data_IF_174054809720
#
_entry.id   IF_174054809720
#
_cell.length_a   1.000
_cell.length_b   1.000
_cell.length_c   1.000
_cell.angle_alpha   90.00
_cell.angle_beta   90.00
_cell.angle_gamma   90.00
#
_symmetry.space_group_name_H-M   'P 1'
#
loop_
_entity.id
_entity.type
_entity.pdbx_description
1 polymer ?
#
# COMPACT_ATOMS: atom_id res chain seq x y z
N UNK A 1 -0.22 -4.45 26.41
CA UNK A 1 0.83 -3.04 25.60
C UNK A 1 1.63 -3.27 24.48
N UNK A 2 1.30 -3.06 23.56
CA UNK A 2 2.13 -2.70 22.12
C UNK A 2 3.41 -2.36 22.39
N UNK A 3 4.43 -3.22 21.91
CA UNK A 3 5.80 -2.57 22.50
C UNK A 3 5.52 -1.61 21.08
N UNK A 4 6.98 -0.91 21.59
CA UNK A 4 7.07 0.23 20.56
C UNK A 4 9.08 0.18 20.44
N UNK A 5 9.50 -0.11 19.56
CA UNK A 5 10.89 -0.34 19.02
C UNK A 5 11.52 1.14 18.35
N UNK A 6 12.22 1.50 18.68
CA UNK A 6 12.81 2.84 17.89
C UNK A 6 14.28 2.62 17.28
N UNK A 7 14.34 3.08 15.80
CA UNK A 7 15.14 2.73 15.10
C UNK A 7 15.79 4.07 14.70
N UNK A 8 17.27 3.64 14.20
CA UNK A 8 17.95 5.20 13.31
C UNK A 8 17.56 5.53 11.64
N UNK A 9 17.48 4.08 11.00
CA UNK A 9 17.39 4.03 9.74
C UNK A 9 16.35 2.61 9.48
N UNK A 10 16.17 2.95 7.81
CA UNK A 10 15.41 1.92 7.35
C UNK A 10 16.14 0.41 7.15
N UNK A 11 17.39 0.60 7.31
CA UNK A 11 17.83 -0.63 7.37
C UNK A 11 17.91 -1.39 8.30
N UNK A 12 17.95 -0.58 9.45
CA UNK A 12 18.07 -1.81 10.74
C UNK A 12 16.64 -1.99 11.11
N UNK A 13 15.39 -1.13 9.93
CA UNK A 13 13.99 -2.03 10.49
C UNK A 13 13.64 -3.08 9.32
N UNK A 14 14.71 -3.09 8.11
CA UNK A 14 14.63 -4.23 7.45
C UNK A 14 15.14 -5.51 8.01
N UNK A 15 16.42 -5.80 8.86
CA UNK A 15 17.06 -6.34 9.60
C UNK A 15 15.92 -6.64 10.41
N UNK A 16 15.57 -6.14 11.48
CA UNK A 16 14.62 -6.23 12.61
C UNK A 16 13.27 -7.19 11.55
N UNK A 17 12.80 -6.87 10.48
CA UNK A 17 11.59 -7.47 9.79
C UNK A 17 12.38 -8.79 9.31
N UNK A 18 13.63 -9.09 8.72
CA UNK A 18 14.22 -10.29 8.27
C UNK A 18 14.20 -11.19 9.46
N UNK A 19 14.49 -10.76 10.64
CA UNK A 19 14.91 -11.55 12.23
C UNK A 19 13.58 -12.09 12.10
N UNK A 20 12.68 -11.67 12.45
CA UNK A 20 11.11 -11.88 12.62
C UNK A 20 10.56 -13.04 11.11
N UNK A 21 10.92 -13.10 10.59
CA UNK A 21 10.96 -13.98 9.20
C UNK A 21 11.76 -15.54 9.38
N UNK A 22 12.92 -15.02 10.11
CA UNK A 22 14.04 -16.20 10.23
C UNK A 22 13.57 -16.97 11.54
N UNK A 23 13.18 -16.28 12.81
CA UNK A 23 13.05 -16.53 13.88
C UNK A 23 14.20 -16.30 14.79
N UNK A 24 15.01 -15.44 14.47
CA UNK A 24 16.38 -15.29 15.44
C UNK A 24 16.25 -14.34 16.72
N UNK A 25 15.78 -15.27 18.13
CA UNK A 25 15.47 -15.42 19.60
C UNK A 25 14.32 -15.06 19.26
N UNK A 26 13.55 -15.12 18.40
CA UNK A 26 12.42 -14.74 18.89
C UNK A 26 11.29 -16.00 17.73
N UNK A 27 10.13 -15.98 18.20
CA UNK A 27 8.60 -16.53 17.48
C UNK A 27 9.22 -16.37 15.78
N UNK A 28 9.13 -17.35 14.84
CA UNK A 28 9.55 -17.00 13.44
C UNK A 28 8.04 -17.02 13.11
N UNK A 29 7.88 -15.80 12.02
CA UNK A 29 6.66 -15.74 11.37
C UNK A 29 7.22 -15.73 9.87
N UNK A 30 5.72 -16.23 9.31
CA UNK A 30 5.84 -16.26 7.76
C UNK A 30 5.34 -15.21 7.46
N UNK A 31 4.49 -14.22 7.94
CA UNK A 31 3.99 -13.33 7.16
C UNK A 31 4.51 -11.87 8.06
N UNK A 32 4.50 -10.69 7.76
CA UNK A 32 4.88 -9.36 8.35
C UNK A 32 4.03 -8.55 7.17
N UNK A 33 2.61 -8.30 8.13
CA UNK A 33 1.85 -7.07 7.77
C UNK A 33 2.49 -5.42 8.10
N UNK A 34 2.35 -4.44 7.28
CA UNK A 34 3.41 -3.47 7.50
C UNK A 34 2.47 -2.24 7.29
N UNK A 35 1.94 -1.44 8.24
CA UNK A 35 0.75 -0.36 7.87
C UNK A 35 1.76 0.94 8.28
N UNK A 36 1.88 1.69 6.64
CA UNK A 36 2.55 3.12 7.50
C UNK A 36 1.72 4.17 6.06
N UNK A 37 1.92 5.61 6.91
CA UNK A 37 1.33 6.72 6.03
C UNK A 37 2.48 6.64 4.60
N UNK A 38 2.22 7.50 4.07
CA UNK A 38 2.53 8.12 2.62
C UNK A 38 3.77 8.82 3.24
N UNK A 39 5.05 8.90 2.66
CA UNK A 39 6.32 9.50 2.42
C UNK A 39 6.84 8.71 3.95
N UNK A 40 6.09 7.76 4.44
CA UNK A 40 6.77 6.73 5.44
C UNK A 40 8.29 5.97 5.41
N UNK A 41 8.54 6.40 3.45
CA UNK A 41 9.76 5.45 2.91
C UNK A 41 9.72 3.88 2.91
N UNK A 42 8.48 3.63 2.45
CA UNK A 42 8.38 1.95 2.23
C UNK A 42 8.84 1.51 1.27
N UNK A 43 8.90 2.31 0.21
CA UNK A 43 8.92 1.80 -1.22
C UNK A 43 11.22 1.91 -0.37
N UNK A 44 11.60 2.71 0.21
CA UNK A 44 12.84 3.04 0.40
C UNK A 44 13.22 1.41 1.30
N UNK A 45 12.13 1.06 2.03
CA UNK A 45 12.16 0.05 3.00
C UNK A 45 12.05 -1.37 2.47
N UNK A 46 11.53 -1.25 1.53
CA UNK A 46 11.53 -2.64 0.09
C UNK A 46 12.75 -3.19 -0.26
N UNK A 47 13.27 -2.08 -0.49
CA UNK A 47 14.85 -1.75 -1.14
C UNK A 47 15.83 -2.03 -0.44
N UNK A 48 15.98 -1.57 1.26
CA UNK A 48 16.84 -2.16 2.16
C UNK A 48 16.76 -3.49 2.43
N UNK A 49 15.44 -3.92 2.68
CA UNK A 49 15.02 -5.63 2.63
C UNK A 49 15.61 -6.24 1.72
N UNK A 50 15.60 -6.09 0.27
CA UNK A 50 15.93 -6.76 -0.64
C UNK A 50 17.72 -6.43 -0.67
N UNK A 51 18.09 -5.65 -0.65
CA UNK A 51 19.60 -5.43 -0.77
C UNK A 51 20.30 -6.07 0.48
N UNK A 52 19.59 -6.47 1.46
CA UNK A 52 20.08 -7.07 2.69
C UNK A 52 20.22 -8.79 2.04
N UNK A 53 19.55 -8.83 1.03
CA UNK A 53 19.16 -10.41 0.41
C UNK A 53 20.43 -10.68 -0.58
N UNK A 54 21.10 -9.78 -1.17
CA UNK A 54 21.64 -9.59 -2.34
C UNK A 54 23.09 -9.78 -1.47
N UNK A 55 23.83 -10.71 -2.58
CA UNK A 55 25.76 -11.06 -2.08
C UNK A 55 25.78 -10.80 -3.52
N UNK A 56 28.03 -10.22 -3.22
CA UNK A 56 28.16 -9.47 -3.96
C UNK A 56 29.51 -10.10 -4.40
N UNK A 57 30.27 -10.38 -5.39
CA UNK A 57 31.78 -10.58 -5.81
C UNK A 57 32.47 -9.73 -5.32
N UNK A 58 34.24 -9.95 -5.31
CA UNK A 58 34.91 -8.83 -5.33
C UNK A 58 35.02 -7.65 -6.52
N UNK A 59 34.60 -7.53 -7.15
CA UNK A 59 34.29 -6.56 -8.18
C UNK A 59 33.14 -5.80 -8.19
N UNK A 60 32.04 -6.49 -7.05
CA UNK A 60 30.87 -5.64 -6.64
C UNK A 60 29.61 -6.00 -7.13
N UNK A 61 29.48 -7.21 -8.60
CA UNK A 61 28.66 -7.50 -9.37
C UNK A 61 27.61 -8.66 -8.50
N UNK A 62 25.99 -8.28 -8.40
CA UNK A 62 25.36 -9.59 -7.99
C UNK A 62 25.58 -10.26 -7.74
N UNK A 63 26.08 -11.73 -7.44
CA UNK A 63 26.27 -12.96 -7.54
C UNK A 63 24.90 -13.69 -6.99
N UNK A 64 24.18 -13.37 -5.58
CA UNK A 64 22.96 -13.88 -5.52
C UNK A 64 22.10 -13.21 -5.29
N UNK A 65 20.70 -13.21 -5.34
CA UNK A 65 19.34 -12.17 -4.44
C UNK A 65 18.42 -13.41 -3.76
N UNK A 66 17.62 -13.07 -2.92
CA UNK A 66 16.58 -14.13 -1.94
C UNK A 66 15.39 -13.31 -2.39
N UNK A 67 15.21 -11.98 -2.90
CA UNK A 67 13.60 -11.31 -2.79
C UNK A 67 13.48 -10.82 -4.20
N UNK A 68 12.06 -11.69 -4.30
CA UNK A 68 11.37 -10.92 -5.34
C UNK A 68 10.18 -9.73 -4.51
N UNK A 69 10.15 -8.89 -5.45
CA UNK A 69 9.46 -7.68 -5.27
C UNK A 69 8.42 -7.06 -5.89
N UNK A 70 7.25 -6.60 -5.32
CA UNK A 70 6.26 -5.19 -5.72
C UNK A 70 6.58 -3.86 -5.52
N UNK A 71 7.12 -3.19 -5.87
CA UNK A 71 7.02 -1.55 -5.62
C UNK A 71 7.22 -0.62 -7.11
N UNK A 72 7.39 0.78 -7.18
CA UNK A 72 7.12 1.38 -7.91
C UNK A 72 8.78 0.78 -8.76
N UNK A 73 9.67 0.79 -8.24
CA UNK A 73 10.95 0.57 -9.38
C UNK A 73 10.32 -1.18 -10.31
N UNK A 74 9.70 -1.63 -9.83
CA UNK A 74 8.85 -2.81 -10.58
C UNK A 74 7.99 -2.81 -11.96
N UNK A 75 7.16 -1.19 -11.24
CA UNK A 75 6.51 -0.96 -12.51
C UNK A 75 7.89 -0.18 -13.21
N UNK A 76 8.63 0.86 -13.06
CA UNK A 76 9.76 0.95 -14.07
C UNK A 76 10.25 0.24 -15.09
N UNK A 77 9.56 -1.38 -14.73
CA UNK A 77 10.82 -2.04 -15.66
C UNK A 77 9.62 -1.88 -16.95
N UNK A 78 8.09 -1.46 -17.32
CA UNK A 78 7.34 -1.27 -18.23
C UNK A 78 7.39 0.05 -18.63
N UNK A 79 7.46 0.29 -19.96
CA UNK A 79 7.68 1.30 -20.67
C UNK A 79 6.79 1.45 -21.59
N UNK A 80 6.02 2.73 -21.68
CA UNK A 80 4.87 3.21 -23.12
C UNK A 80 6.09 3.55 -24.23
N UNK A 81 5.76 2.74 -25.15
CA UNK A 81 5.80 3.41 -26.63
C UNK A 81 4.88 3.78 -27.19
N UNK A 82 4.79 5.15 -27.50
CA UNK A 82 3.48 5.75 -28.12
C UNK A 82 3.50 5.94 -29.59
N UNK A 83 4.30 5.88 -30.11
CA UNK A 83 4.31 6.41 -31.51
C UNK A 83 4.18 7.41 -31.77
N UNK A 84 4.87 8.24 -31.35
CA UNK A 84 4.68 9.77 -31.25
C UNK A 84 4.33 10.32 -32.71
N UNK A 85 5.44 9.74 -33.35
CA UNK A 85 5.44 9.98 -35.22
C UNK A 85 4.22 9.97 -36.03
N UNK A 86 4.01 8.58 -35.57
CA UNK A 86 2.42 8.25 -36.72
C UNK A 86 1.30 8.10 -36.03
N UNK A 87 1.30 8.18 -34.71
CA UNK A 87 0.07 8.08 -33.47
C UNK A 87 -0.49 6.61 -34.13
N UNK A 88 -0.05 5.67 -33.88
CA UNK A 88 -0.70 4.31 -34.86
C UNK A 88 -0.34 3.10 -33.65
N UNK A 89 0.34 3.05 -33.61
CA UNK A 89 1.40 1.64 -32.62
C UNK A 89 2.02 2.01 -31.28
N UNK A 90 1.00 1.61 -30.01
CA UNK A 90 0.94 2.00 -28.88
C UNK A 90 1.54 0.49 -28.47
N UNK A 91 2.47 0.30 -27.61
CA UNK A 91 3.61 -1.07 -26.89
C UNK A 91 3.51 -0.73 -25.90
N UNK A 92 3.69 -1.45 -24.44
CA UNK A 92 4.60 -1.39 -23.58
C UNK A 92 5.96 -2.58 -23.82
N UNK A 93 6.87 -1.88 -23.52
CA UNK A 93 7.93 -1.91 -23.89
C UNK A 93 8.61 -3.02 -21.76
N UNK A 94 9.09 -4.07 -22.48
CA UNK A 94 9.08 -4.61 -20.75
C UNK A 94 11.10 -4.80 -21.15
N UNK A 95 11.51 -4.47 -19.67
CA UNK A 95 13.28 -4.08 -19.88
C UNK A 95 13.56 -5.78 -19.54
N UNK A 96 13.86 -6.71 -20.38
CA UNK A 96 13.98 -7.77 -20.54
C UNK A 96 15.63 -8.26 -19.78
N UNK A 97 16.19 -7.53 -19.87
CA UNK A 97 17.36 -7.62 -18.82
C UNK A 97 17.40 -7.73 -17.15
N UNK A 98 16.12 -7.54 -17.06
CA UNK A 98 16.13 -7.83 -15.45
C UNK A 98 15.58 -8.93 -15.55
N UNK A 99 16.08 -9.88 -14.24
CA UNK A 99 15.60 -11.24 -14.08
C UNK A 99 14.07 -11.03 -13.44
N UNK A 100 13.56 -10.15 -13.29
CA UNK A 100 12.09 -10.53 -13.30
C UNK A 100 11.50 -11.03 -14.01
N UNK A 101 11.84 -10.90 -15.23
CA UNK A 101 11.73 -11.71 -16.76
C UNK A 101 12.62 -12.88 -17.47
N UNK A 102 13.32 -13.56 -15.69
CA UNK A 102 14.31 -14.60 -16.58
C UNK A 102 13.09 -15.84 -16.99
N UNK A 103 12.04 -15.98 -16.28
CA UNK A 103 11.00 -17.04 -16.71
C UNK A 103 10.39 -16.59 -18.50
N UNK A 104 10.49 -15.40 -18.92
CA UNK A 104 9.40 -14.98 -19.59
C UNK A 104 8.99 -16.14 -21.06
N UNK A 105 10.16 -16.50 -21.14
CA UNK A 105 10.90 -17.61 -22.91
C UNK A 105 9.83 -18.60 -22.68
N UNK A 106 9.86 -19.64 -21.26
CA UNK A 106 9.70 -21.24 -21.16
C UNK A 106 8.32 -21.57 -20.46
N UNK A 107 7.73 -20.38 -20.37
CA UNK A 107 6.62 -20.55 -19.76
C UNK A 107 5.43 -19.78 -20.15
N UNK A 108 3.61 -20.62 -19.98
CA UNK A 108 2.93 -20.06 -20.38
C UNK A 108 2.30 -18.89 -19.34
N UNK A 109 2.98 -17.95 -19.37
CA UNK A 109 2.49 -17.08 -18.42
C UNK A 109 1.74 -16.25 -18.82
N UNK A 110 1.20 -15.89 -20.12
CA UNK A 110 -0.07 -15.48 -21.25
C UNK A 110 -1.21 -15.81 -20.13
N UNK A 111 -1.39 -17.14 -19.96
CA UNK A 111 -2.68 -17.52 -19.71
C UNK A 111 -2.31 -17.80 -17.89
N UNK A 112 -1.80 -17.47 -17.60
CA UNK A 112 -1.75 -16.67 -16.04
C UNK A 112 -1.80 -15.26 -15.64
N UNK A 113 -1.32 -14.85 -16.42
CA UNK A 113 -1.78 -13.23 -16.29
C UNK A 113 -3.35 -13.02 -16.75
N UNK A 114 -3.33 -13.45 -17.72
CA UNK A 114 -4.86 -13.71 -17.96
C UNK A 114 -6.28 -14.01 -17.34
N UNK A 115 -5.48 -15.23 -16.48
CA UNK A 115 -6.32 -15.71 -15.14
C UNK A 115 -6.43 -15.10 -14.36
N UNK A 116 -5.54 -14.13 -13.98
CA UNK A 116 -5.57 -12.77 -12.88
C UNK A 116 -6.30 -11.84 -13.25
N UNK A 117 -5.70 -11.00 -14.33
CA UNK A 117 -6.40 -9.99 -15.44
C UNK A 117 -7.58 -9.92 -15.15
N UNK A 118 -8.93 -10.77 -15.80
CA UNK A 118 -10.15 -11.08 -16.48
C UNK A 118 -10.64 -10.82 -15.26
N UNK A 119 -10.24 -11.17 -13.58
CA UNK A 119 -11.01 -10.91 -12.50
C UNK A 119 -11.49 -9.28 -12.62
N UNK A 120 -10.65 -8.46 -12.60
CA UNK A 120 -10.95 -6.87 -12.51
C UNK A 120 -10.93 -6.04 -14.26
N UNK A 121 -10.58 -6.76 -14.96
CA UNK A 121 -10.55 -6.31 -16.06
C UNK A 121 -10.70 -6.63 -17.28
N UNK A 122 -11.82 -6.53 -18.48
CA UNK A 122 -12.08 -6.74 -20.15
C UNK A 122 -11.17 -6.15 -20.79
N UNK A 123 -9.92 -6.87 -20.24
CA UNK A 123 -8.86 -6.29 -21.41
C UNK A 123 -8.01 -7.46 -21.93
N UNK A 124 -7.76 -7.64 -23.27
CA UNK A 124 -6.70 -8.49 -24.10
C UNK A 124 -5.59 -8.03 -24.17
N UNK A 125 -4.68 -8.68 -24.10
CA UNK A 125 -2.89 -8.25 -24.37
C UNK A 125 -1.99 -9.89 -25.14
N UNK A 126 -1.72 -9.39 -25.76
CA UNK A 126 -0.50 -9.88 -26.16
C UNK A 126 1.34 -9.45 -25.83
N UNK A 127 1.57 -10.34 -25.81
CA UNK A 127 3.12 -10.76 -24.91
C UNK A 127 4.12 -11.00 -26.34
N UNK A 128 5.08 -10.08 -26.85
CA UNK A 128 5.98 -10.34 -28.59
C UNK A 128 7.40 -10.57 -27.15
N UNK A 129 7.73 -12.04 -27.12
CA UNK A 129 8.57 -12.31 -26.43
C UNK A 129 10.03 -12.12 -26.86
N UNK A 130 9.85 -11.80 -28.56
CA UNK A 130 11.02 -11.60 -28.76
C UNK A 130 11.81 -10.16 -28.77
N UNK A 131 10.17 -9.07 -28.90
CA UNK A 131 10.81 -8.10 -29.43
C UNK A 131 10.93 -7.45 -27.55
N UNK A 132 9.75 -8.22 -26.62
CA UNK A 132 9.47 -7.98 -25.13
C UNK A 132 8.81 -6.49 -24.93
N UNK A 133 8.15 -6.69 -25.92
CA UNK A 133 6.56 -5.54 -25.85
C UNK A 133 5.35 -6.70 -25.62
N UNK A 134 4.34 -5.76 -25.49
CA UNK A 134 2.83 -5.83 -24.90
C UNK A 134 1.97 -5.01 -25.95
N UNK A 135 1.12 -5.62 -26.74
CA UNK A 135 0.26 -5.24 -27.24
C UNK A 135 -1.39 -5.57 -26.38
N UNK A 136 -1.81 -4.12 -26.24
CA UNK A 136 -3.40 -4.24 -25.85
C UNK A 136 -4.68 -4.01 -27.04
N UNK A 137 -5.87 -5.02 -26.87
CA UNK A 137 -6.53 -4.85 -27.67
C UNK A 137 -8.25 -4.88 -26.36
N UNK A 138 -8.95 -4.64 -27.22
CA UNK A 138 -10.63 -4.69 -27.07
C UNK A 138 -11.92 -5.02 -28.12
N UNK A 139 -12.04 -5.94 -27.62
CA UNK A 139 -13.73 -5.91 -28.29
C UNK A 139 -14.36 -5.08 -28.10
N UNK A 140 -15.23 -4.78 -29.30
CA UNK A 140 -16.47 -3.75 -29.50
C UNK A 140 -17.41 -4.10 -30.31
N UNK A 141 -18.87 -3.88 -30.17
CA UNK A 141 -19.92 -4.28 -30.92
C UNK A 141 -19.97 -3.17 -31.49
N UNK A 142 -19.95 -3.48 -33.37
CA UNK A 142 -20.32 -2.14 -34.58
C UNK A 142 -21.15 -2.78 -35.20
N UNK A 143 -22.33 -2.26 -35.06
CA UNK A 143 -23.69 -2.98 -35.79
C UNK A 143 -23.86 -4.35 -35.56
N UNK A 144 -23.83 -5.01 -34.34
CA UNK A 144 -24.53 -5.97 -34.06
C UNK A 144 -22.95 -7.26 -34.76
N UNK A 145 -21.72 -6.86 -34.93
CA UNK A 145 -20.97 -7.53 -35.24
C UNK A 145 -19.85 -7.05 -34.15
N UNK A 146 -18.79 -8.10 -33.87
CA UNK A 146 -18.00 -8.38 -32.48
C UNK A 146 -16.80 -7.79 -33.60
N UNK A 147 -16.11 -6.82 -33.56
CA UNK A 147 -14.49 -6.18 -33.93
C UNK A 147 -13.76 -6.01 -33.00
N UNK A 148 -12.46 -6.65 -33.66
CA UNK A 148 -11.71 -6.33 -32.06
C UNK A 148 -10.96 -5.03 -32.89
N UNK A 149 -10.25 -4.19 -31.72
CA UNK A 149 -9.46 -2.99 -32.14
C UNK A 149 -8.20 -3.40 -31.24
N UNK A 150 -7.01 -3.34 -32.10
CA UNK A 150 -5.44 -3.64 -31.50
C UNK A 150 -4.84 -2.25 -31.41
N UNK A 151 -3.99 -2.68 -30.64
CA UNK A 151 -2.87 -1.31 -30.29
C UNK A 151 -3.59 -0.18 -29.56
N UNK A 152 -4.41 -0.35 -28.76
CA UNK A 152 -5.02 0.54 -27.61
C UNK A 152 -3.88 0.69 -26.68
N UNK A 153 -4.48 2.44 -26.14
CA UNK A 153 -3.31 2.93 -25.18
C UNK A 153 -4.74 2.39 -24.00
N UNK A 154 -4.08 2.03 -23.11
CA UNK A 154 -5.02 1.76 -21.55
C UNK A 154 -4.54 2.61 -20.45
N UNK A 155 -5.21 2.92 -19.75
CA UNK A 155 -5.97 3.96 -18.48
C UNK A 155 -4.46 3.65 -17.83
N UNK A 156 -3.88 4.37 -16.71
CA UNK A 156 -2.79 4.18 -15.81
C UNK A 156 -3.41 3.24 -14.85
N UNK A 157 -4.57 3.22 -14.42
CA UNK A 157 -5.02 2.09 -13.26
C UNK A 157 -5.08 0.70 -14.24
N UNK A 158 -5.50 0.86 -15.54
CA UNK A 158 -5.42 -0.94 -16.55
C UNK A 158 -4.04 -1.05 -16.29
N UNK A 159 -3.05 -0.12 -16.63
CA UNK A 159 -1.67 -0.55 -16.63
C UNK A 159 -1.14 -1.26 -15.34
N UNK A 160 -1.22 -0.22 -14.35
CA UNK A 160 -0.76 -0.66 -12.72
C UNK A 160 -1.25 -1.78 -12.31
N UNK A 161 -2.58 -2.46 -13.25
CA UNK A 161 -3.17 -3.79 -12.65
C UNK A 161 -2.57 -4.52 -13.68
N UNK A 162 -2.54 -4.33 -15.13
CA UNK A 162 -1.46 -5.70 -15.69
C UNK A 162 0.08 -6.00 -15.02
N UNK A 163 0.43 -4.71 -14.89
CA UNK A 163 1.83 -5.19 -13.60
C UNK A 163 1.56 -6.04 -12.71
N UNK A 164 0.81 -5.69 -12.08
CA UNK A 164 0.09 -6.12 -10.38
C UNK A 164 -0.05 -8.01 -10.74
N UNK A 165 -0.92 -8.38 -11.98
CA UNK A 165 -1.24 -9.30 -12.51
C UNK A 165 -0.05 -10.42 -13.16
N UNK A 166 0.84 -9.31 -13.85
CA UNK A 166 2.27 -9.85 -14.28
C UNK A 166 2.99 -10.29 -12.92
N UNK A 167 3.04 -9.45 -11.92
CA UNK A 167 3.88 -10.01 -10.49
C UNK A 167 2.99 -11.04 -9.92
N UNK A 168 1.82 -11.27 -9.87
CA UNK A 168 1.07 -12.41 -9.22
C UNK A 168 1.82 -13.58 -10.18
N UNK A 169 1.51 -13.67 -11.34
CA UNK A 169 1.77 -14.97 -12.27
C UNK A 169 3.42 -15.53 -12.07
N UNK A 170 4.61 -13.89 -11.42
CA UNK A 170 5.32 -14.81 -11.07
C UNK A 170 6.03 -15.03 -9.90
N UNK A 171 4.58 -15.11 -9.24
CA UNK A 171 4.58 -15.03 -7.75
C UNK A 171 4.48 -16.46 -7.45
N UNK A 172 3.10 -16.76 -8.23
CA UNK A 172 2.61 -18.09 -8.55
C UNK A 172 3.52 -19.31 -9.41
N UNK A 173 4.60 -18.56 -9.89
CA UNK A 173 5.90 -19.34 -10.68
C UNK A 173 6.82 -20.04 -9.38
N UNK A 174 7.02 -18.74 -8.32
CA UNK A 174 7.75 -19.23 -7.39
C UNK A 174 7.66 -20.13 -6.32
N UNK A 175 6.15 -20.07 -6.51
CA UNK A 175 5.13 -20.89 -5.09
C UNK A 175 5.32 -21.99 -5.57
N UNK A 176 5.27 -22.49 -7.21
CA UNK A 176 5.10 -23.69 -7.89
C UNK A 176 6.95 -24.35 -8.04
N UNK A 177 7.25 -23.36 -6.92
CA UNK A 177 9.27 -24.43 -7.44
C UNK A 177 9.61 -24.19 -8.78
N UNK A 178 9.19 -23.25 -9.68
CA UNK A 178 9.57 -23.17 -10.47
C UNK A 178 11.46 -23.02 -11.00
N UNK A 179 12.19 -23.51 -11.96
CA UNK A 179 13.82 -23.58 -11.88
C UNK A 179 14.46 -22.11 -11.95
N UNK A 180 13.14 -21.06 -12.86
CA UNK A 180 13.87 -19.67 -12.60
C UNK A 180 13.69 -19.03 -11.27
N UNK A 181 12.58 -18.97 -10.74
CA UNK A 181 12.41 -18.64 -9.57
C UNK A 181 12.96 -19.12 -8.29
N UNK A 182 13.45 -20.02 -8.48
CA UNK A 182 13.73 -20.97 -7.11
C UNK A 182 15.23 -20.18 -6.40
N UNK A 183 15.54 -19.08 -6.83
CA UNK A 183 16.33 -18.24 -5.94
C UNK A 183 15.24 -17.27 -4.89
N UNK A 184 13.84 -17.20 -5.04
CA UNK A 184 12.90 -16.54 -4.03
C UNK A 184 13.01 -17.02 -2.71
N UNK A 185 12.84 -16.58 -2.02
CA UNK A 185 13.06 -17.05 -0.44
C UNK A 185 11.93 -16.58 0.56
N UNK A 186 12.00 -14.98 -0.17
CA UNK A 186 11.11 -13.52 0.29
C UNK A 186 10.25 -12.98 -0.87
N UNK A 187 9.25 -12.91 -0.70
CA UNK A 187 8.37 -11.48 -1.24
C UNK A 187 8.23 -10.33 -0.68
N UNK A 188 8.73 -9.26 -1.32
CA UNK A 188 8.03 -8.43 -0.54
C UNK A 188 6.64 -7.20 -1.40
N UNK A 189 5.73 -6.90 -1.03
CA UNK A 189 5.09 -5.78 -1.67
C UNK A 189 4.82 -4.84 -0.92
N UNK A 190 5.14 -3.27 -1.95
CA UNK A 190 4.91 -2.30 -1.12
C UNK A 190 3.90 -1.79 -1.75
N UNK A 191 2.86 -1.38 -1.43
CA UNK A 191 1.52 -0.38 -2.21
C UNK A 191 1.19 -1.06 -3.52
N UNK A 192 0.45 -2.02 -3.90
CA UNK A 192 0.28 -2.75 -4.84
C UNK A 192 -0.85 -2.19 -5.43
N UNK A 193 -1.81 -1.30 -5.06
CA UNK A 193 -3.35 -0.71 -5.17
C UNK A 193 -3.40 0.53 -5.35
N UNK A 194 -1.95 1.13 -5.05
CA UNK A 194 -1.65 3.03 -4.71
C UNK A 194 -2.94 3.51 -6.09
N UNK A 195 -3.32 3.13 -6.96
CA UNK A 195 -4.17 3.67 -8.12
C UNK A 195 -5.35 2.91 -8.74
N UNK A 196 -5.89 2.39 -7.94
CA UNK A 196 -7.27 1.33 -8.23
C UNK A 196 -8.30 1.78 -7.22
N UNK A 197 -9.15 1.60 -7.79
CA UNK A 197 -10.84 1.87 -7.02
C UNK A 197 -10.74 1.08 -5.73
N UNK A 198 -11.65 1.22 -4.91
CA UNK A 198 -12.15 0.68 -3.60
C UNK A 198 -12.52 -1.33 -3.70
N UNK A 199 -13.18 -1.24 -4.49
CA UNK A 199 -13.52 -2.54 -4.78
C UNK A 199 -12.52 -3.70 -5.48
N UNK A 200 -11.55 -3.15 -6.54
CA UNK A 200 -10.39 -3.51 -6.47
C UNK A 200 -9.67 -3.77 -5.51
N UNK A 201 -9.54 -3.57 -4.63
CA UNK A 201 -9.01 -3.29 -3.23
C UNK A 201 -9.10 -4.59 -2.48
N UNK A 202 -10.25 -4.83 -2.25
CA UNK A 202 -10.84 -6.23 -1.48
C UNK A 202 -10.08 -6.86 -2.69
N UNK A 203 -10.74 -7.29 -3.50
CA UNK A 203 -10.43 -8.64 -4.48
C UNK A 203 -9.04 -8.59 -4.85
N UNK A 204 -8.51 -7.81 -4.95
CA UNK A 204 -6.44 -7.94 -5.20
C UNK A 204 -6.38 -8.63 -3.56
N UNK A 205 -6.72 -7.98 -2.70
CA UNK A 205 -6.73 -8.56 -0.91
C UNK A 205 -6.28 -9.98 -0.93
N UNK A 206 -7.73 -10.34 -1.28
CA UNK A 206 -8.63 -11.75 -1.59
C UNK A 206 -7.21 -12.81 -2.32
N UNK A 207 -6.97 -12.28 -3.28
CA UNK A 207 -6.30 -13.24 -4.71
C UNK A 207 -4.99 -13.37 -4.25
N UNK A 208 -4.31 -12.18 -3.47
CA UNK A 208 -2.91 -12.09 -2.98
C UNK A 208 -3.34 -13.35 -1.72
N UNK A 209 -3.82 -13.29 -0.62
CA UNK A 209 -3.80 -14.34 0.70
C UNK A 209 -3.82 -15.44 -0.40
N UNK A 210 -4.84 -15.65 -1.26
CA UNK A 210 -5.49 -17.18 -1.83
C UNK A 210 -3.97 -17.51 -2.52
N UNK A 211 -3.15 -16.38 -3.25
CA UNK A 211 -2.00 -17.64 -4.00
C UNK A 211 -0.99 -17.49 -2.99
N UNK A 212 -1.22 -16.76 -1.44
CA UNK A 212 0.21 -16.62 -1.15
C UNK A 212 -0.34 -18.11 -0.03
N UNK A 213 -1.17 -18.29 0.15
CA UNK A 213 -1.35 -19.60 1.14
C UNK A 213 -1.81 -20.92 0.37
N UNK A 214 -1.65 -21.92 1.11
CA UNK A 214 -1.92 -23.18 0.69
C UNK A 214 -2.28 -24.14 2.30
N UNK A 215 -3.09 -25.08 2.02
CA UNK A 215 -3.53 -25.99 3.15
C UNK A 215 -2.28 -27.18 2.95
N UNK A 216 -2.40 -27.64 4.05
CA UNK A 216 -1.49 -28.84 3.98
C UNK A 216 -2.12 -29.88 4.22
N UNK A 217 -1.62 -31.26 4.63
CA UNK A 217 -2.23 -32.67 4.31
C UNK A 217 -3.07 -32.69 5.09
N UNK A 218 -3.07 -31.83 6.65
CA UNK A 218 -4.19 -31.90 7.46
C UNK A 218 -4.87 -30.79 7.35
N UNK A 219 -5.35 -30.31 6.46
CA UNK A 219 -6.15 -28.95 6.57
C UNK A 219 -5.94 -27.76 7.00
N UNK A 220 -4.69 -27.41 7.50
CA UNK A 220 -3.85 -26.65 8.13
C UNK A 220 -3.41 -25.42 6.51
N UNK A 221 -3.76 -23.95 7.07
CA UNK A 221 -3.10 -23.04 6.35
C UNK A 221 -1.63 -22.97 6.54
N UNK A 222 -0.36 -23.15 5.41
CA UNK A 222 0.67 -22.83 5.52
C UNK A 222 0.67 -21.38 4.29
N UNK A 223 2.10 -21.11 4.43
CA UNK A 223 2.40 -20.13 3.59
C UNK A 223 3.66 -20.69 2.94
N UNK A 224 3.51 -20.65 1.56
CA UNK A 224 4.78 -20.89 0.70
C UNK A 224 5.90 -20.06 0.59
N UNK A 225 5.75 -18.87 1.18
CA UNK A 225 6.89 -18.01 1.01
C UNK A 225 6.52 -17.09 1.55
N UNK A 226 8.15 -17.15 2.39
CA UNK A 226 7.74 -16.04 3.73
C UNK A 226 7.69 -14.74 3.01
N UNK A 227 6.14 -13.31 3.59
CA UNK A 227 6.47 -12.03 3.01
C UNK A 227 5.99 -11.10 3.91
N UNK A 228 6.50 -10.21 3.15
CA UNK A 228 6.16 -8.93 3.91
C UNK A 228 5.73 -8.15 2.77
N UNK A 229 4.10 -7.74 3.39
CA UNK A 229 3.28 -6.43 3.03
C UNK A 229 3.38 -5.33 3.46
N UNK A 230 3.32 -4.33 3.03
CA UNK A 230 3.48 -2.64 3.12
C UNK A 230 2.90 -2.18 2.42
N UNK A 231 1.43 -1.47 3.32
CA UNK A 231 0.68 -0.50 2.76
C UNK A 231 0.02 0.93 3.29
N UNK A 232 -0.43 1.79 2.56
CA UNK A 232 -1.42 2.88 3.38
C UNK A 232 -2.64 2.40 3.54
N UNK A 233 -3.22 1.92 2.57
CA UNK A 233 -4.23 1.44 2.22
C UNK A 233 -5.07 0.92 3.53
N UNK A 234 -5.88 1.61 3.75
CA UNK A 234 -6.52 1.34 5.25
C UNK A 234 -7.54 0.00 5.02
N UNK A 235 -8.28 -0.01 4.04
CA UNK A 235 -9.23 -1.59 3.83
C UNK A 235 -8.29 -2.27 3.40
N UNK A 236 -7.55 -2.01 2.67
CA UNK A 236 -6.55 -3.22 1.98
C UNK A 236 -5.93 -4.17 3.06
N UNK A 237 -5.75 -3.10 4.12
CA UNK A 237 -4.73 -3.61 5.11
C UNK A 237 -5.23 -5.11 6.07
N UNK A 238 -6.72 -3.99 6.55
CA UNK A 238 -8.06 -4.56 7.15
C UNK A 238 -8.26 -6.40 6.35
N UNK A 239 -7.95 -6.48 5.21
CA UNK A 239 -9.03 -7.69 4.38
C UNK A 239 -7.72 -8.35 4.71
N UNK A 240 -6.67 -7.98 4.50
CA UNK A 240 -5.15 -9.08 4.47
C UNK A 240 -5.37 -9.51 5.96
N UNK A 241 -5.02 -8.57 6.96
CA UNK A 241 -5.52 -9.02 8.32
C UNK A 241 -6.67 -9.45 8.60
N UNK A 242 -7.63 -10.04 8.00
CA UNK A 242 -8.66 -11.32 8.54
C UNK A 242 -8.37 -12.05 7.28
N UNK A 243 -8.08 -12.11 6.15
CA UNK A 243 -7.84 -12.83 5.29
C UNK A 243 -6.67 -14.25 5.87
N UNK A 244 -5.21 -13.46 6.15
CA UNK A 244 -4.31 -14.17 6.82
C UNK A 244 -4.62 -14.31 8.34
N UNK A 245 -4.82 -13.43 9.01
CA UNK A 245 -4.31 -13.66 10.96
C UNK A 245 -4.78 -14.62 11.86
N UNK A 246 -5.73 -15.78 10.97
CA UNK A 246 -5.93 -16.88 11.79
C UNK A 246 -5.21 -18.42 10.67
N UNK A 247 -5.13 -18.04 9.81
CA UNK A 247 -4.45 -18.56 9.10
C UNK A 247 -2.71 -19.06 8.93
N UNK A 248 -2.17 -17.90 8.85
CA UNK A 248 -0.59 -18.00 8.76
C UNK A 248 0.17 -17.26 10.29
N UNK A 249 0.77 -17.76 10.68
CA UNK A 249 2.07 -17.25 11.88
C UNK A 249 2.74 -15.62 10.99
N UNK A 250 2.13 -14.83 11.73
CA UNK A 250 1.78 -13.26 11.38
C UNK A 250 2.25 -12.29 12.39
N UNK A 251 3.12 -11.23 11.86
CA UNK A 251 3.38 -10.14 12.74
C UNK A 251 2.77 -8.80 11.85
N UNK A 252 2.28 -7.74 12.69
CA UNK A 252 1.65 -6.49 12.21
C UNK A 252 2.50 -5.87 13.21
N UNK A 253 2.61 -4.82 11.65
CA UNK A 253 3.52 -3.42 12.39
C UNK A 253 3.15 -2.26 11.90
N UNK A 254 2.96 -1.07 13.10
CA UNK A 254 2.65 0.58 12.63
C UNK A 254 4.19 1.16 12.40
N UNK A 255 4.78 1.96 11.06
CA UNK A 255 5.87 2.25 10.86
C UNK A 255 5.25 3.30 10.87
N UNK A 256 6.01 4.36 11.77
CA UNK A 256 5.83 5.68 11.51
C UNK A 256 7.51 6.42 12.15
N UNK A 257 6.85 7.50 10.49
CA UNK A 257 8.64 8.18 10.36
C UNK A 257 8.62 9.49 11.95
N UNK A 258 9.66 9.67 12.30
CA UNK A 258 9.74 10.47 13.41
C UNK A 258 10.89 11.63 12.60
N UNK A 259 10.80 11.69 11.11
CA UNK A 259 11.88 12.88 10.72
C UNK A 259 13.25 12.16 11.35
N UNK A 260 13.73 13.45 11.78
CA UNK A 260 15.42 13.29 12.52
C UNK A 260 15.76 12.78 13.08
N UNK A 261 14.68 12.04 14.03
CA UNK A 261 14.48 11.19 15.17
C UNK A 261 14.50 10.05 15.17
N UNK A 262 14.26 9.58 13.62
CA UNK A 262 14.36 8.06 13.00
C UNK A 262 13.03 7.53 12.79
N UNK A 263 12.72 6.27 12.63
CA UNK A 263 11.74 5.74 12.74
C UNK A 263 11.50 4.83 13.98
N UNK A 264 10.03 4.46 14.38
CA UNK A 264 9.16 4.04 15.01
C UNK A 264 8.56 2.88 14.61
N UNK A 265 8.55 1.39 15.30
CA UNK A 265 7.39 0.53 14.81
C UNK A 265 6.81 -0.49 16.11
N UNK A 266 5.26 -0.08 15.87
CA UNK A 266 4.77 -0.89 16.67
C UNK A 266 3.89 -1.77 16.84
N UNK A 267 3.99 -3.01 17.17
CA UNK A 267 4.10 -3.76 17.49
C UNK A 267 2.07 -4.27 17.73
N UNK A 268 1.35 -4.82 16.56
CA UNK A 268 -0.03 -4.60 16.98
C UNK A 268 -0.88 -6.19 16.62
N UNK A 269 -1.82 -6.38 17.47
CA UNK A 269 -2.54 -7.69 17.31
C UNK A 269 -3.76 -7.12 16.71
N UNK A 270 -4.47 -6.06 17.24
CA UNK A 270 -5.86 -5.28 17.10
C UNK A 270 -5.88 -5.13 15.33
N UNK A 271 -6.77 -4.99 14.69
CA UNK A 271 -6.84 -5.02 13.34
C UNK A 271 -7.45 -3.82 12.85
N UNK A 272 -8.80 -3.76 13.22
CA UNK A 272 -9.76 -2.39 13.19
C UNK A 272 -9.47 -1.05 13.81
N UNK A 273 -9.59 -0.96 14.99
CA UNK A 273 -9.33 -0.07 15.85
C UNK A 273 -8.10 1.02 15.60
N UNK A 274 -6.86 0.37 15.32
CA UNK A 274 -5.42 1.15 15.44
C UNK A 274 -5.72 1.88 14.25
N UNK A 275 -6.07 1.94 12.77
CA UNK A 275 -6.40 2.33 12.02
C UNK A 275 -7.01 4.03 12.17
N UNK A 276 -8.22 3.77 12.94
CA UNK A 276 -8.85 5.16 12.91
C UNK A 276 -8.37 6.08 13.83
N UNK A 277 -7.30 5.05 14.96
CA UNK A 277 -6.53 6.03 15.70
C UNK A 277 -5.20 6.63 15.59
N UNK A 278 -4.68 5.57 14.30
CA UNK A 278 -3.13 6.10 13.87
C UNK A 278 -3.78 7.19 12.92
N UNK A 279 -4.85 7.64 12.29
CA UNK A 279 -5.40 8.18 11.47
C UNK A 279 -5.85 9.48 12.40
N UNK A 280 -6.11 9.53 13.57
CA UNK A 280 -6.72 10.72 14.33
C UNK A 280 -4.72 11.30 14.89
N UNK A 281 -4.40 10.71 15.04
CA UNK A 281 -3.00 10.83 15.69
C UNK A 281 -2.15 11.62 15.27
N UNK A 282 -2.30 10.93 13.65
CA UNK A 282 -1.93 12.09 12.41
C UNK A 282 -2.41 13.54 12.11
N UNK A 283 -3.47 13.53 12.14
CA UNK A 283 -4.40 14.73 12.19
C UNK A 283 -4.37 15.54 13.48
N UNK A 284 -3.91 14.74 14.67
CA UNK A 284 -3.11 15.47 15.93
C UNK A 284 -1.78 16.28 15.63
N UNK A 285 -1.05 15.28 15.37
CA UNK A 285 0.13 15.85 15.04
C UNK A 285 0.21 17.20 13.96
N UNK A 286 -0.57 16.83 12.82
CA UNK A 286 -0.52 17.69 12.03
C UNK A 286 -1.40 19.57 12.48
N UNK A 287 -2.07 19.07 13.47
CA UNK A 287 -2.78 20.17 14.16
C UNK A 287 -1.87 20.79 15.04
N UNK A 288 -1.34 20.06 15.68
CA UNK A 288 -0.01 20.30 17.07
C UNK A 288 1.34 21.11 16.37
N UNK A 289 1.67 20.77 15.53
CA UNK A 289 2.77 21.11 14.97
C UNK A 289 2.82 22.83 14.52
N UNK A 290 1.33 23.65 15.65
CA UNK A 290 1.80 25.12 15.14
C UNK A 290 3.26 25.78 15.67
N UNK A 291 4.01 25.98 15.24
CA UNK A 291 5.08 27.14 15.25
C UNK A 291 4.54 28.76 15.19
N UNK A 292 4.94 29.44 15.94
CA UNK A 292 4.79 30.88 15.11
C UNK A 292 5.24 31.46 13.75
N UNK A 293 6.22 31.00 13.26
CA UNK A 293 6.41 31.06 12.05
C UNK A 293 6.38 29.82 11.22
N UNK A 294 5.57 29.08 11.15
CA UNK A 294 5.03 28.00 10.22
C UNK A 294 3.77 27.34 10.43
N UNK A 295 2.22 27.97 10.05
CA UNK A 295 1.68 27.28 9.85
C UNK A 295 1.50 26.18 9.32
N UNK A 296 0.35 24.80 10.09
CA UNK A 296 0.25 23.58 9.96
C UNK A 296 -0.29 23.74 8.26
N UNK A 297 0.45 22.89 7.73
CA UNK A 297 0.74 22.49 6.30
C UNK A 297 -0.97 21.49 6.10
N UNK A 298 -2.37 21.89 6.10
CA UNK A 298 -3.45 21.14 5.76
C UNK A 298 -4.11 21.15 4.36
N UNK A 299 -4.31 19.71 4.09
CA UNK A 299 -4.22 19.32 2.61
C UNK A 299 -5.81 19.05 2.86
N UNK A 300 -6.51 19.04 1.62
CA UNK A 300 -7.96 18.68 1.59
C UNK A 300 -8.28 16.83 1.78
N UNK A 301 -7.09 16.27 1.56
CA UNK A 301 -7.60 15.29 1.93
C UNK A 301 -7.23 14.27 3.59
N UNK A 302 -6.83 15.28 4.21
CA UNK A 302 -7.23 15.82 5.52
C UNK A 302 -8.42 15.62 6.12
N UNK A 303 -9.21 16.73 5.14
CA UNK A 303 -10.37 16.61 5.80
C UNK A 303 -11.19 14.96 5.30
N UNK A 304 -11.08 14.51 4.43
CA UNK A 304 -11.03 13.07 3.82
C UNK A 304 -11.39 12.59 5.15
N UNK A 305 -9.82 12.35 5.28
CA UNK A 305 -9.23 11.69 6.54
C UNK A 305 -10.60 11.82 7.94
N UNK A 306 -10.36 12.97 8.35
CA UNK A 306 -11.41 13.46 9.54
C UNK A 306 -12.59 12.76 9.41
N UNK A 307 -13.43 13.17 8.29
CA UNK A 307 -14.64 12.80 7.84
C UNK A 307 -14.89 11.57 8.20
N UNK A 308 -13.94 10.74 7.48
CA UNK A 308 -14.32 9.15 7.35
C UNK A 308 -14.02 8.40 8.87
N UNK A 309 -13.50 9.09 9.91
CA UNK A 309 -13.31 8.73 11.25
C UNK A 309 -14.60 9.13 12.08
N UNK A 310 -15.05 10.58 11.54
CA UNK A 310 -16.39 10.91 12.06
C UNK A 310 -17.86 9.95 11.51
N UNK A 311 -17.90 9.50 10.72
CA UNK A 311 -18.83 8.46 9.81
C UNK A 311 -18.82 7.23 10.83
N UNK A 312 -17.64 6.65 10.67
CA UNK A 312 -17.35 5.49 11.60
C UNK A 312 -17.35 5.80 12.84
N UNK A 313 -17.56 7.25 13.95
CA UNK A 313 -17.47 6.80 14.89
C UNK A 313 -19.25 7.02 15.23
N UNK A 314 -19.83 8.01 14.12
CA UNK A 314 -21.04 8.11 14.31
C UNK A 314 -21.82 7.00 13.73
N UNK A 315 -21.54 6.18 13.72
CA UNK A 315 -22.05 4.57 13.43
C UNK A 315 -21.70 3.88 14.28
N UNK A 316 -20.99 3.64 14.63
CA UNK A 316 -20.13 3.19 16.19
C UNK A 316 -20.96 3.25 17.16
N UNK A 317 -21.60 4.86 17.83
CA UNK A 317 -22.60 4.99 18.56
C UNK A 317 -23.71 4.90 18.21
N UNK A 318 -24.41 4.64 16.86
CA UNK A 318 -25.63 4.47 16.63
C UNK A 318 -26.25 5.25 15.93
N UNK A 319 -25.93 6.45 15.67
CA UNK A 319 -25.77 7.68 14.78
C UNK A 319 -26.61 7.08 13.40
N UNK A 320 -27.21 7.80 12.88
CA UNK A 320 -27.52 8.34 11.28
C UNK A 320 -27.12 9.42 10.39
N UNK A 321 -26.61 10.32 10.98
CA UNK A 321 -26.03 11.30 10.73
C UNK A 321 -24.36 11.83 10.96
N UNK A 322 -23.54 12.10 10.61
CA UNK A 322 -22.38 12.67 10.92
C UNK A 322 -22.13 13.71 11.51
N UNK A 323 -23.42 14.81 11.31
CA UNK A 323 -23.50 16.39 12.31
C UNK A 323 -23.75 15.81 13.99
N UNK A 324 -24.07 14.42 14.27
CA UNK A 324 -24.19 14.20 15.40
C UNK A 324 -23.09 14.25 16.42
N UNK A 325 -21.70 13.92 15.26
CA UNK A 325 -20.27 13.90 16.35
C UNK A 325 -19.57 15.16 16.73
N UNK A 326 -20.46 16.09 15.59
CA UNK A 326 -19.72 17.47 16.21
C UNK A 326 -21.14 18.51 16.32
N UNK A 327 -22.37 17.75 16.85
CA UNK A 327 -23.60 18.36 17.54
C UNK A 327 -22.97 18.96 18.97
N UNK A 328 -23.43 20.19 19.48
CA UNK A 328 -23.04 20.74 21.01
C UNK A 328 -21.65 21.55 20.10
N UNK A 329 -20.99 21.36 19.29
CA UNK A 329 -19.95 22.64 19.14
C UNK A 329 -20.21 23.89 18.82
N UNK A 330 -19.18 25.01 19.07
CA UNK A 330 -19.80 26.65 18.84
C UNK A 330 -19.14 26.14 16.74
N UNK A 331 -19.98 26.52 16.31
CA UNK A 331 -20.40 26.72 14.74
C UNK A 331 -20.73 25.10 14.13
N UNK A 332 -21.66 24.18 14.65
CA UNK A 332 -21.88 22.92 14.04
C UNK A 332 -22.39 22.99 12.97
N UNK A 333 -23.27 24.42 12.27
CA UNK A 333 -23.88 24.67 10.80
C UNK A 333 -22.24 24.83 10.46
N UNK A 334 -21.76 25.50 10.35
CA UNK A 334 -20.62 25.69 9.59
C UNK A 334 -19.44 24.64 9.29
N UNK A 335 -19.67 23.47 10.46
CA UNK A 335 -18.69 22.70 10.78
C UNK A 335 -19.22 21.55 9.62
N UNK A 336 -20.36 21.20 9.39
CA UNK A 336 -21.14 20.20 9.07
C UNK A 336 -20.97 20.74 7.28
N UNK A 337 -21.11 22.29 6.96
CA UNK A 337 -20.99 22.33 5.79
C UNK A 337 -19.17 22.38 5.25
N UNK A 338 -18.67 22.70 5.90
CA UNK A 338 -17.25 22.31 5.70
C UNK A 338 -16.78 20.64 5.19
N UNK A 339 -17.01 19.91 6.29
CA UNK A 339 -17.09 18.58 5.58
C UNK A 339 -17.76 18.11 4.71
N UNK A 340 -19.13 18.64 3.97
CA UNK A 340 -19.53 18.14 3.03
C UNK A 340 -18.59 19.55 2.03
N UNK A 341 -18.05 20.23 2.12
CA UNK A 341 -17.62 20.99 0.67
C UNK A 341 -16.27 20.38 0.31
N UNK A 342 -15.53 19.91 1.49
CA UNK A 342 -13.77 19.61 1.56
C UNK A 342 -14.17 18.06 1.50
N UNK A 343 -15.04 17.47 1.60
CA UNK A 343 -14.94 16.09 1.65
C UNK A 343 -15.49 15.66 0.21
N UNK A 344 -16.59 16.27 -0.32
CA UNK A 344 -16.96 15.83 -1.41
C UNK A 344 -16.19 16.63 -3.13
N UNK A 345 -15.37 17.26 -2.54
CA UNK A 345 -14.98 17.87 -3.96
C UNK A 345 -14.19 16.99 -4.94
N UNK A 346 -13.95 16.83 -5.98
CA UNK A 346 -13.05 16.28 -7.18
C UNK A 346 -11.82 16.34 -7.07
N UNK A 347 -11.49 16.01 -5.54
CA UNK A 347 -9.93 16.10 -4.99
C UNK A 347 -9.54 15.08 -5.08
N UNK A 348 -8.78 14.55 -5.86
CA UNK A 348 -8.25 13.24 -5.68
C UNK A 348 -6.85 13.28 -4.97
N UNK A 349 -7.04 12.22 -4.17
CA UNK A 349 -5.54 11.44 -2.65
C UNK A 349 -4.21 12.18 -3.81
N UNK A 350 -4.19 11.88 -4.76
CA UNK A 350 -3.13 12.14 -6.01
C UNK A 350 -2.69 13.39 -6.25
N UNK A 351 -3.66 14.39 -6.11
CA UNK A 351 -3.20 16.10 -6.36
C UNK A 351 -3.57 16.90 -4.64
N UNK A 352 -3.05 16.65 -3.76
CA UNK A 352 -2.78 17.42 -2.81
C UNK A 352 -3.11 18.74 -2.84
N UNK A 353 -4.14 19.33 -3.00
CA UNK A 353 -4.27 20.99 -2.73
C UNK A 353 -3.73 21.51 -1.51
N UNK A 354 -3.12 22.19 -1.15
CA UNK A 354 -2.95 22.53 0.03
C UNK A 354 -4.37 24.03 0.55
N UNK A 355 -5.09 23.84 1.69
CA UNK A 355 -6.52 24.57 1.71
C UNK A 355 -5.96 25.91 2.21
N UNK A 356 -6.57 26.97 1.67
CA UNK A 356 -6.38 28.30 2.56
C UNK A 356 -6.32 28.50 4.00
N UNK A 357 -6.06 29.45 4.53
CA UNK A 357 -5.71 29.80 6.13
C UNK A 357 -7.00 29.79 6.61
N UNK A 358 -8.10 30.08 6.16
CA UNK A 358 -9.41 30.35 6.65
C UNK A 358 -9.81 28.66 6.84
N UNK A 359 -9.80 27.73 6.09
CA UNK A 359 -9.52 26.43 5.87
C UNK A 359 -9.57 25.53 7.05
N UNK A 360 -7.79 26.03 7.28
CA UNK A 360 -6.78 25.32 8.19
C UNK A 360 -7.90 25.43 9.45
N UNK A 361 -7.68 26.64 9.35
CA UNK A 361 -8.60 27.22 11.27
C UNK A 361 -9.88 26.30 11.21
N UNK A 362 -11.00 26.65 10.17
CA UNK A 362 -11.71 25.70 10.60
C UNK A 362 -11.67 24.15 10.67
N UNK A 363 -10.86 23.63 9.98
CA UNK A 363 -10.71 22.24 10.42
C UNK A 363 -9.94 21.67 11.91
N UNK A 364 -9.16 22.63 12.20
CA UNK A 364 -8.96 22.70 13.33
C UNK A 364 -8.90 22.81 14.63
N UNK A 365 -10.88 23.67 14.16
CA UNK A 365 -11.73 24.03 15.26
C UNK A 365 -12.43 22.61 15.40
N UNK A 366 -12.74 21.97 13.97
CA UNK A 366 -13.52 20.69 14.15
C UNK A 366 -12.85 19.94 14.48
N UNK A 367 -11.53 19.69 14.53
CA UNK A 367 -10.34 18.88 14.94
C UNK A 367 -10.79 18.37 16.36
N UNK A 368 -10.48 19.62 16.85
CA UNK A 368 -10.16 19.78 18.15
C UNK A 368 -11.59 19.51 19.43
N UNK A 369 -13.04 19.87 18.25
CA UNK A 369 -14.09 19.80 18.90
C UNK A 369 -14.12 18.35 18.95
N UNK A 370 -14.11 17.57 17.90
CA UNK A 370 -14.23 16.65 18.24
C UNK A 370 -13.59 15.63 19.10
N UNK A 371 -12.24 15.75 19.12
CA UNK A 371 -11.82 14.82 19.99
C UNK A 371 -11.17 15.56 21.60
N UNK A 372 -12.33 16.79 21.56
CA UNK A 372 -12.55 16.97 22.97
C UNK A 372 -14.24 16.55 23.18
N UNK A 373 -14.86 16.13 22.56
CA UNK A 373 -16.12 15.44 22.66
C UNK A 373 -15.88 14.03 23.04
N UNK A 374 -15.04 13.17 22.44
CA UNK A 374 -14.99 11.87 22.46
C UNK A 374 -13.54 11.60 23.04
N UNK A 375 -13.46 10.77 23.84
CA UNK A 375 -12.32 10.61 24.63
C UNK A 375 -11.14 9.12 24.13
N UNK A 376 -10.29 9.46 23.19
CA UNK A 376 -9.77 8.94 22.14
C UNK A 376 -8.40 8.60 23.07
N UNK A 377 -7.65 7.30 22.81
CA UNK A 377 -6.55 7.00 23.51
C UNK A 377 -5.68 7.29 22.66
N UNK A 378 -4.85 7.97 22.45
CA UNK A 378 -3.48 7.86 21.54
C UNK A 378 -2.84 7.35 22.10
N UNK A 379 -1.66 6.44 21.04
CA UNK A 379 -0.95 5.76 21.44
C UNK A 379 0.40 6.52 21.26
N UNK A 380 1.25 6.18 21.87
CA UNK A 380 2.31 6.90 22.27
C UNK A 380 3.43 6.94 21.26
N UNK A 381 3.61 6.02 20.36
CA UNK A 381 4.15 5.95 19.07
C UNK A 381 4.11 7.42 17.94
N UNK A 382 3.06 7.79 17.87
CA UNK A 382 2.42 9.26 17.35
C UNK A 382 2.57 10.16 18.52
N UNK A 383 2.78 10.79 19.59
CA UNK A 383 3.65 11.59 20.65
C UNK A 383 4.96 11.68 20.18
N UNK A 384 4.92 12.90 19.60
CA UNK A 384 6.40 13.43 19.60
C UNK A 384 6.37 14.08 20.97
N UNK A 385 7.54 12.97 21.98
CA UNK A 385 8.23 13.34 23.16
C UNK A 385 9.09 14.14 22.98
N UNK A 386 8.36 15.71 23.04
CA UNK A 386 9.06 16.75 23.47
C UNK A 386 9.13 16.72 24.44
N UNK A 387 10.04 16.03 25.14
CA UNK A 387 10.44 16.35 26.47
C UNK A 387 11.81 18.03 26.60
N UNK A 388 10.39 18.48 27.27
CA UNK A 388 10.86 19.67 27.91
C UNK A 388 11.89 19.50 28.95
N UNK A 389 13.50 19.55 28.85
CA UNK A 389 14.55 19.22 29.72
C UNK A 389 13.92 20.52 30.31
N UNK A 390 13.10 20.10 32.02
CA UNK A 390 12.96 20.76 32.96
C UNK A 390 14.45 21.09 33.72
N UNK A 391 15.43 21.96 33.23
CA UNK A 391 16.26 22.25 34.29
C UNK A 391 16.29 22.85 35.62
N UNK A 392 16.32 21.71 36.95
CA UNK A 392 16.29 22.16 38.00
C UNK A 392 17.51 22.51 38.39
#
# INVERSE_FOLDING_TARGET
MSIITKFSNLTEIAQHIRKDLIGDHRPMKDLVLLFAHNASGKTRLSMEFKQIGKTFDADGNVTSRDTLYFNAFTEDLFSWNNDLENDTERELKLNSDSAFFDGLRELNLNSKIESFLNNYVDLKFDINYDTSTVTFSRSIIVEGNEQTIPNIKISRGEETLFIWCFFLAICQLAIDEDPAYSWVKYIYVDDPISSLDENNAIAIACDLANLLTKKDNNGKFEMSIKTVISTHHSLFFNVLCNEFGRKVKNKKYFLHNKGVNGYSLQDTNDTPFFHHIATLSELKNIVEKQDSDNPPKIYTYHFNALRSILEKTATFFGHDKIDECIYGLEDEVLFDRALQLFSHGKYSIFDPVEMSDDSKDLFIRIFNGFTTKYDFYFPQIFNNDTQTETTA
#
